data_IF_988785714338
#
_entry.id   IF_988785714338
#
_cell.length_a   1.000
_cell.length_b   1.000
_cell.length_c   1.000
_cell.angle_alpha   90.00
_cell.angle_beta   90.00
_cell.angle_gamma   90.00
#
_symmetry.space_group_name_H-M   'P 1'
#
loop_
_entity.id
_entity.type
_entity.pdbx_description
1 polymer ?
#
# COMPACT_ATOMS: atom_id res chain seq x y z
N UNK A 1 10.59 6.30 31.52
CA UNK A 1 10.73 6.15 29.80
C UNK A 1 10.53 7.78 29.50
N UNK A 2 11.71 8.33 29.66
CA UNK A 2 11.73 9.44 29.22
C UNK A 2 11.30 10.25 28.04
N UNK A 3 9.50 10.84 27.42
CA UNK A 3 9.86 10.87 26.46
C UNK A 3 10.56 12.22 25.62
N UNK A 4 11.03 11.84 24.62
CA UNK A 4 12.01 13.01 23.83
C UNK A 4 10.86 13.22 23.08
N UNK A 5 10.63 15.11 23.58
CA UNK A 5 9.30 15.32 22.46
C UNK A 5 10.13 16.36 21.14
N UNK A 6 11.34 16.21 21.03
CA UNK A 6 12.18 16.89 20.39
C UNK A 6 12.30 16.83 19.00
N UNK A 7 11.23 15.90 18.42
CA UNK A 7 10.83 15.18 16.69
C UNK A 7 10.05 15.32 16.52
N UNK A 8 8.88 15.63 17.68
CA UNK A 8 7.29 15.70 17.44
C UNK A 8 6.76 15.88 16.49
N UNK A 9 7.14 16.95 16.12
CA UNK A 9 6.26 18.05 15.08
C UNK A 9 7.33 18.31 13.70
N UNK A 10 8.07 17.28 13.43
CA UNK A 10 9.49 17.11 12.46
C UNK A 10 8.61 17.11 11.24
N UNK A 11 8.07 15.44 10.98
CA UNK A 11 6.83 15.45 9.92
C UNK A 11 5.99 16.53 9.90
N UNK A 12 5.19 17.17 10.92
CA UNK A 12 4.08 18.29 10.48
C UNK A 12 5.14 19.77 9.96
N UNK A 13 6.06 20.06 10.26
CA UNK A 13 6.99 21.28 9.54
C UNK A 13 7.40 20.82 7.91
N UNK A 14 7.54 19.24 7.90
CA UNK A 14 8.11 19.15 6.36
C UNK A 14 6.41 18.80 6.03
N UNK A 15 5.55 18.49 6.35
CA UNK A 15 4.32 18.41 5.32
C UNK A 15 3.89 20.22 4.94
N UNK A 16 3.94 21.09 5.74
CA UNK A 16 3.50 22.64 6.11
C UNK A 16 5.04 23.01 4.66
N UNK A 17 5.89 22.91 5.12
CA UNK A 17 7.09 23.20 4.11
C UNK A 17 6.85 23.08 3.03
N UNK A 18 6.89 21.82 2.17
CA UNK A 18 6.43 21.14 1.09
C UNK A 18 5.17 21.36 0.39
N UNK A 19 4.12 21.73 0.96
CA UNK A 19 2.89 21.86 0.78
C UNK A 19 2.79 23.90 0.99
N UNK A 20 3.50 24.45 1.11
CA UNK A 20 3.55 25.74 0.90
C UNK A 20 4.64 26.06 -0.11
N UNK A 21 5.77 25.04 -0.21
CA UNK A 21 6.54 25.10 -1.54
C UNK A 21 5.82 24.52 -2.78
N UNK A 22 5.07 23.80 -3.09
CA UNK A 22 3.78 23.74 -4.13
C UNK A 22 3.57 24.15 -4.45
N UNK A 23 2.39 25.21 -3.15
CA UNK A 23 1.46 26.51 -3.54
C UNK A 23 2.36 27.40 -4.09
N UNK A 24 3.43 27.52 -3.81
CA UNK A 24 4.37 28.79 -4.07
C UNK A 24 4.76 28.52 -5.74
N UNK A 25 4.92 27.07 -6.13
CA UNK A 25 5.45 26.86 -7.68
C UNK A 25 4.17 26.94 -8.40
N UNK A 26 3.20 26.48 -7.90
CA UNK A 26 2.22 26.56 -9.12
C UNK A 26 1.94 28.25 -9.34
N UNK A 27 1.75 28.88 -7.83
CA UNK A 27 1.56 29.98 -8.35
C UNK A 27 2.64 30.96 -9.03
N UNK A 28 3.89 30.99 -9.21
CA UNK A 28 5.24 31.09 -9.99
C UNK A 28 5.01 30.67 -11.40
N UNK A 29 4.71 29.37 -11.71
CA UNK A 29 4.26 28.94 -12.79
C UNK A 29 3.33 29.67 -13.46
N UNK A 30 2.43 30.11 -13.13
CA UNK A 30 1.19 30.10 -13.72
C UNK A 30 0.88 32.10 -14.08
N UNK A 31 2.58 32.80 -13.04
CA UNK A 31 2.81 34.47 -13.56
C UNK A 31 2.69 34.64 -15.09
N UNK A 32 2.46 35.43 -15.41
CA UNK A 32 2.78 35.95 -16.63
C UNK A 32 4.22 36.80 -17.40
N UNK A 33 4.78 36.02 -18.41
CA UNK A 33 6.14 36.45 -18.58
C UNK A 33 6.09 37.82 -18.91
N UNK A 34 7.10 38.61 -18.80
CA UNK A 34 7.83 40.06 -18.58
C UNK A 34 7.06 40.74 -20.13
N UNK A 35 7.27 40.29 -21.29
CA UNK A 35 6.55 40.40 -22.52
C UNK A 35 5.41 40.72 -22.52
N UNK A 36 4.61 40.43 -21.82
CA UNK A 36 3.00 40.50 -21.69
C UNK A 36 2.36 41.51 -21.02
N UNK A 37 3.21 42.18 -20.14
CA UNK A 37 2.61 43.44 -19.63
C UNK A 37 2.92 44.61 -20.35
N UNK A 38 1.99 45.31 -21.04
CA UNK A 38 1.57 46.48 -22.12
C UNK A 38 0.91 47.58 -20.80
N UNK A 39 0.47 47.45 -20.00
CA UNK A 39 0.37 48.66 -19.13
C UNK A 39 0.72 49.32 -18.21
N UNK A 40 1.05 50.61 -18.49
CA UNK A 40 1.33 51.43 -16.73
C UNK A 40 0.81 51.12 -15.82
N UNK A 41 1.25 50.94 -14.98
CA UNK A 41 1.46 51.18 -12.97
C UNK A 41 1.84 50.14 -12.12
N UNK A 42 2.04 49.02 -12.26
CA UNK A 42 2.22 48.08 -11.66
C UNK A 42 3.76 47.14 -12.02
N UNK A 43 3.97 47.40 -13.15
CA UNK A 43 4.51 47.01 -13.99
C UNK A 43 6.20 46.99 -13.27
N UNK A 44 6.54 48.25 -12.31
CA UNK A 44 7.51 48.06 -11.63
C UNK A 44 8.41 47.32 -10.45
N UNK A 45 7.32 46.91 -9.78
CA UNK A 45 7.84 46.29 -8.73
C UNK A 45 7.42 44.64 -9.38
N UNK A 46 6.20 44.31 -10.05
CA UNK A 46 6.31 42.57 -10.77
C UNK A 46 7.30 42.76 -11.61
N UNK A 47 8.32 43.52 -12.18
CA UNK A 47 8.99 43.30 -13.37
C UNK A 47 10.52 42.81 -12.64
N UNK A 48 10.61 43.95 -11.38
CA UNK A 48 11.82 43.60 -10.30
C UNK A 48 11.98 42.22 -9.20
N UNK A 49 10.78 41.98 -8.98
CA UNK A 49 10.46 40.34 -8.89
C UNK A 49 10.61 39.65 -10.04
N UNK A 50 10.62 40.13 -11.34
CA UNK A 50 10.58 38.36 -12.01
C UNK A 50 11.83 38.54 -12.66
N UNK A 51 13.20 39.91 -12.30
CA UNK A 51 14.55 39.90 -12.65
C UNK A 51 15.03 39.21 -11.21
N UNK A 52 14.54 39.11 -9.75
CA UNK A 52 15.04 38.48 -8.80
C UNK A 52 15.18 36.78 -9.31
N UNK A 53 14.15 36.17 -9.81
CA UNK A 53 13.53 34.90 -9.28
C UNK A 53 14.06 33.95 -11.04
N UNK A 54 14.07 32.97 -10.66
CA UNK A 54 14.65 32.13 -11.90
C UNK A 54 13.95 32.31 -12.55
N UNK A 55 14.59 31.76 -14.36
CA UNK A 55 13.69 30.90 -15.17
C UNK A 55 12.71 29.57 -14.90
N UNK A 56 11.19 29.82 -15.65
CA UNK A 56 10.37 29.15 -15.11
C UNK A 56 10.59 27.42 -15.74
N UNK A 57 11.26 27.59 -17.43
CA UNK A 57 11.21 25.96 -17.94
C UNK A 57 11.78 24.70 -17.34
N UNK A 58 12.47 24.96 -15.74
CA UNK A 58 12.84 24.08 -15.70
C UNK A 58 11.39 23.38 -14.70
N UNK A 59 11.04 24.10 -14.20
CA UNK A 59 9.36 23.50 -13.72
C UNK A 59 8.83 22.38 -14.34
N UNK A 60 8.65 22.42 -15.12
CA UNK A 60 7.81 21.53 -16.25
C UNK A 60 8.72 20.06 -16.32
N UNK A 61 10.00 20.49 -16.50
CA UNK A 61 10.63 19.20 -16.40
C UNK A 61 10.88 18.31 -15.13
N UNK A 62 11.01 19.08 -14.13
CA UNK A 62 10.70 18.65 -12.55
C UNK A 62 9.56 18.15 -12.04
N UNK A 63 8.11 18.56 -12.36
CA UNK A 63 6.66 18.59 -12.66
C UNK A 63 6.70 16.98 -13.78
N UNK A 64 7.41 16.86 -14.58
CA UNK A 64 6.91 15.52 -15.29
C UNK A 64 8.11 14.15 -14.81
N UNK A 65 8.93 14.27 -14.49
CA UNK A 65 10.03 13.64 -13.60
C UNK A 65 9.62 12.92 -12.55
N UNK A 66 8.96 13.92 -11.44
CA UNK A 66 8.27 13.30 -10.45
C UNK A 66 6.85 12.84 -10.92
N UNK A 67 6.34 13.00 -11.87
CA UNK A 67 5.40 12.52 -12.21
C UNK A 67 5.12 10.94 -13.19
N UNK A 68 6.56 11.12 -13.08
CA UNK A 68 7.18 10.00 -14.34
C UNK A 68 7.68 8.76 -13.12
N UNK A 69 7.96 9.59 -11.90
CA UNK A 69 8.59 8.70 -10.75
C UNK A 69 7.24 7.82 -10.29
N UNK A 70 6.35 8.68 -9.86
CA UNK A 70 5.55 8.18 -8.64
C UNK A 70 4.68 6.81 -9.84
N UNK A 71 4.19 7.25 -11.38
CA UNK A 71 3.96 6.10 -11.76
C UNK A 71 5.02 5.37 -11.90
N UNK A 72 5.85 4.90 -12.17
CA UNK A 72 7.40 4.08 -12.15
C UNK A 72 6.94 3.14 -10.82
N UNK A 73 6.72 4.15 -9.71
CA UNK A 73 6.95 3.34 -8.02
C UNK A 73 5.49 2.41 -8.03
N UNK A 74 4.41 3.44 -8.72
CA UNK A 74 3.29 2.36 -8.68
C UNK A 74 3.08 1.02 -9.77
N UNK A 75 3.89 1.18 -10.45
CA UNK A 75 4.10 0.04 -11.33
C UNK A 75 4.65 -1.05 -11.16
N UNK A 76 6.27 -0.38 -10.21
CA UNK A 76 6.60 -1.44 -9.41
C UNK A 76 6.05 -2.09 -8.41
N UNK A 77 5.52 -1.42 -7.76
CA UNK A 77 3.73 -1.98 -6.49
C UNK A 77 3.23 -2.89 -6.69
N UNK A 78 2.35 -2.72 -8.35
CA UNK A 78 2.00 -3.94 -8.86
C UNK A 78 2.35 -5.09 -9.18
N UNK A 79 3.70 -4.68 -10.04
CA UNK A 79 4.52 -6.18 -10.17
C UNK A 79 5.18 -6.66 -8.95
N UNK A 80 5.05 -6.29 -7.85
CA UNK A 80 5.99 -6.76 -6.75
C UNK A 80 4.77 -7.35 -5.88
N UNK A 81 3.74 -7.19 -5.99
CA UNK A 81 2.79 -7.54 -5.74
C UNK A 81 1.76 -8.84 -6.21
N UNK A 82 1.73 -8.50 -7.14
CA UNK A 82 1.88 -10.30 -8.17
C UNK A 82 3.04 -11.00 -8.05
N UNK A 83 3.94 -10.22 -8.46
CA UNK A 83 5.40 -11.77 -8.55
C UNK A 83 5.43 -12.43 -7.10
N UNK A 84 5.70 -11.44 -5.99
CA UNK A 84 6.11 -12.10 -4.91
C UNK A 84 5.44 -11.66 -3.86
N UNK A 85 4.18 -11.12 -3.41
CA UNK A 85 3.39 -11.46 -2.41
C UNK A 85 2.11 -12.00 -2.60
N UNK A 86 1.69 -12.56 -3.91
CA UNK A 86 0.50 -12.92 -4.21
C UNK A 86 0.74 -14.56 -3.99
N UNK A 87 -0.03 -15.64 -2.96
CA UNK A 87 0.30 -16.31 -3.64
C UNK A 87 0.03 -16.96 -5.32
N UNK A 88 0.12 -18.41 -5.63
CA UNK A 88 -0.15 -18.69 -6.32
C UNK A 88 -1.85 -18.79 -6.59
N UNK A 89 -2.53 -18.86 -7.78
CA UNK A 89 -4.14 -18.72 -7.42
C UNK A 89 -4.64 -19.94 -7.42
N UNK A 90 -3.17 -21.50 -7.41
CA UNK A 90 -4.14 -22.93 -7.18
C UNK A 90 -3.56 -23.04 -5.62
N UNK A 91 -3.22 -22.28 -5.22
CA UNK A 91 -2.46 -22.42 -3.94
C UNK A 91 -3.64 -22.18 -3.18
N UNK A 92 -4.17 -23.67 -1.79
CA UNK A 92 -5.08 -22.90 -0.83
C UNK A 92 -4.48 -21.91 0.17
N UNK A 93 -3.44 -21.38 0.03
CA UNK A 93 -3.27 -20.12 1.30
C UNK A 93 -4.03 -19.03 0.54
N UNK A 94 -4.36 -19.08 -0.45
CA UNK A 94 -5.32 -18.50 -1.10
C UNK A 94 -6.59 -17.67 -0.51
N UNK A 95 -6.89 -18.95 0.56
CA UNK A 95 -8.26 -19.05 1.38
C UNK A 95 -7.77 -19.06 2.72
N UNK A 96 -6.55 -18.99 2.81
CA UNK A 96 -6.30 -19.73 4.20
C UNK A 96 -4.67 -18.67 4.67
N UNK A 97 -4.85 -18.02 5.95
CA UNK A 97 -3.25 -17.67 6.41
C UNK A 97 -1.99 -18.50 6.28
N UNK A 98 -1.13 -17.48 5.89
CA UNK A 98 0.41 -18.18 5.79
C UNK A 98 0.64 -19.16 6.81
N UNK A 99 0.11 -18.49 8.47
CA UNK A 99 0.49 -19.90 9.33
C UNK A 99 -0.52 -20.93 9.56
N UNK A 100 -1.68 -21.16 8.77
CA UNK A 100 -2.43 -22.48 8.31
C UNK A 100 -1.55 -23.49 7.73
N UNK A 101 -1.75 -24.70 8.70
CA UNK A 101 -1.56 -25.86 7.64
C UNK A 101 -2.49 -26.51 7.49
N UNK A 102 -2.63 -26.73 5.74
CA UNK A 102 -3.91 -27.46 5.56
C UNK A 102 -3.94 -28.87 5.40
N UNK A 103 -4.45 -29.90 5.81
CA UNK A 103 -4.32 -31.09 5.89
C UNK A 103 -4.94 -31.53 4.26
N UNK A 104 -4.57 -31.42 3.21
CA UNK A 104 -4.73 -32.32 2.15
C UNK A 104 -5.15 -34.16 2.54
N UNK A 105 -6.19 -34.47 2.50
CA UNK A 105 -6.44 -35.64 2.90
C UNK A 105 -7.03 -36.66 1.53
N UNK A 106 -5.85 -37.44 1.27
CA UNK A 106 -6.28 -37.88 -0.20
C UNK A 106 -6.91 -39.42 0.12
N UNK A 107 -7.19 -39.60 1.45
CA UNK A 107 -8.01 -40.93 1.62
C UNK A 107 -8.48 -41.05 3.06
N UNK A 108 -9.71 -40.91 3.07
CA UNK A 108 -10.76 -40.43 3.89
C UNK A 108 -10.47 -41.43 5.36
N UNK A 109 -11.08 -42.67 4.86
CA UNK A 109 -10.94 -43.99 5.52
C UNK A 109 -9.19 -43.90 6.65
N UNK A 110 -8.22 -43.70 5.72
CA UNK A 110 -6.76 -43.78 6.25
C UNK A 110 -6.85 -42.66 7.31
N UNK A 111 -7.59 -41.74 7.05
CA UNK A 111 -7.54 -40.61 8.07
C UNK A 111 -7.84 -40.91 9.53
N UNK A 112 -9.29 -41.05 8.85
CA UNK A 112 -10.50 -41.31 10.07
C UNK A 112 -9.81 -42.53 10.98
N UNK A 113 -8.92 -43.38 10.49
CA UNK A 113 -8.48 -44.09 11.75
C UNK A 113 -7.25 -43.96 12.19
N UNK A 114 -6.44 -43.30 11.69
CA UNK A 114 -4.83 -42.62 12.02
C UNK A 114 -5.14 -41.27 12.92
N UNK A 115 -5.87 -40.17 12.54
CA UNK A 115 -5.79 -39.18 12.83
C UNK A 115 -6.80 -38.49 12.98
N UNK A 116 -8.05 -38.97 13.20
CA UNK A 116 -9.30 -38.40 13.40
C UNK A 116 -9.64 -38.36 15.41
N UNK A 117 -9.34 -38.83 16.31
CA UNK A 117 -8.65 -39.42 17.46
C UNK A 117 -7.30 -38.67 18.02
N UNK A 118 -6.69 -37.93 16.80
CA UNK A 118 -5.29 -37.18 17.55
C UNK A 118 -5.26 -36.18 17.34
N UNK A 119 -4.76 -35.22 18.48
CA UNK A 119 -4.45 -33.58 18.55
C UNK A 119 -3.89 -33.33 16.80
N UNK A 120 -4.27 -32.68 15.91
CA UNK A 120 -3.38 -32.11 14.59
C UNK A 120 -3.44 -30.41 15.10
N UNK A 121 -2.57 -29.42 14.57
CA UNK A 121 -2.43 -28.97 14.17
C UNK A 121 -3.16 -28.18 13.16
N UNK A 122 -3.82 -29.30 12.30
CA UNK A 122 -3.92 -29.12 10.77
C UNK A 122 -5.65 -28.20 10.76
N UNK A 123 -5.65 -27.24 9.92
CA UNK A 123 -7.10 -26.74 10.14
C UNK A 123 -7.85 -27.91 8.80
N UNK A 124 -8.81 -28.44 9.15
CA UNK A 124 -9.64 -29.49 8.31
C UNK A 124 -10.97 -28.62 7.33
N UNK A 125 -11.45 -28.67 6.14
CA UNK A 125 -12.75 -28.58 5.77
C UNK A 125 -13.29 -29.20 5.79
N UNK A 126 -14.15 -29.64 6.81
CA UNK A 126 -15.41 -30.62 6.56
C UNK A 126 -16.44 -30.38 6.00
N UNK A 127 -17.48 -30.97 5.62
CA UNK A 127 -19.03 -30.56 5.41
C UNK A 127 -19.39 -30.43 6.31
N UNK A 128 -20.25 -29.46 7.03
CA UNK A 128 -21.20 -29.48 8.17
C UNK A 128 -21.83 -30.35 8.27
N UNK A 129 -22.63 -31.28 7.87
CA UNK A 129 -22.99 -32.43 7.88
C UNK A 129 -22.23 -33.36 8.47
N UNK A 130 -21.20 -33.76 8.10
CA UNK A 130 -19.60 -34.80 8.50
C UNK A 130 -19.49 -34.49 9.89
N UNK A 131 -19.48 -32.78 10.54
CA UNK A 131 -18.75 -32.57 11.84
C UNK A 131 -19.44 -33.05 12.67
N UNK A 132 -20.66 -33.26 12.73
CA UNK A 132 -21.24 -34.04 13.98
C UNK A 132 -21.35 -36.01 14.34
N UNK A 133 -20.93 -36.04 12.76
CA UNK A 133 -20.86 -37.56 12.76
C UNK A 133 -19.26 -37.76 13.54
N UNK A 134 -18.45 -36.48 13.01
CA UNK A 134 -17.35 -36.83 13.68
C UNK A 134 -16.85 -36.51 14.79
N UNK A 135 -17.66 -35.67 15.44
CA UNK A 135 -17.37 -35.10 16.69
C UNK A 135 -18.69 -35.85 17.83
N UNK A 136 -19.44 -36.82 17.40
CA UNK A 136 -20.47 -37.51 18.46
C UNK A 136 -20.55 -38.88 17.77
N UNK A 137 -19.94 -39.26 17.06
CA UNK A 137 -20.37 -40.87 16.12
C UNK A 137 -20.12 -42.01 17.02
N UNK A 138 -18.96 -41.21 17.67
CA UNK A 138 -18.05 -42.75 18.58
C UNK A 138 -18.52 -42.96 19.71
N UNK A 139 -19.80 -42.48 20.57
CA UNK A 139 -19.64 -42.90 21.76
C UNK A 139 -20.83 -43.74 22.17
N UNK A 140 -21.25 -44.64 21.19
CA UNK A 140 -22.33 -45.36 21.00
C UNK A 140 -21.93 -47.14 20.91
N UNK A 141 -20.53 -46.90 20.48
CA UNK A 141 -20.15 -48.44 20.01
C UNK A 141 -19.20 -49.48 21.37
N UNK A 142 -19.28 -49.06 22.66
CA UNK A 142 -18.57 -49.63 23.07
C UNK A 142 -19.61 -50.00 24.91
N UNK A 143 -21.02 -50.68 24.43
CA UNK A 143 -21.94 -51.19 25.15
C UNK A 143 -21.93 -52.86 24.59
#
# INVERSE_FOLDING_TARGET
MHKDYSKEYEWFAYYITATSLLIFTIIWSLLPQQNQFNGTIHVGLFQSLLDILPQREWIIYLQCLLLMGMLYTYLALIAYNEDVLMPPLDSLNTVTDTQSRLAVIEEEEKFLNAFAFKETSALLDLPIMDVCEILHGDKHLNE
#
